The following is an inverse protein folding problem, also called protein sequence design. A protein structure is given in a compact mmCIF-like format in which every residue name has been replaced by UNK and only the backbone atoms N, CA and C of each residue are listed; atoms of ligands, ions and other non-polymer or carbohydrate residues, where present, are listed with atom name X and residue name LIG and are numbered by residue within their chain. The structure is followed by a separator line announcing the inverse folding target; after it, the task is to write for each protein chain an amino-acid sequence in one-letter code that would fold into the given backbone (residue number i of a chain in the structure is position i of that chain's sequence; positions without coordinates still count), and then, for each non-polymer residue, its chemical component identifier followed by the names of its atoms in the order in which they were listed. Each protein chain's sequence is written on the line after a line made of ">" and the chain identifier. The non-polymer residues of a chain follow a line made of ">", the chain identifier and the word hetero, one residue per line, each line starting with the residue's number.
data_IF_024920723492
#
_entry.id   IF_024920723492
#
_cell.length_a   1.000
_cell.length_b   1.000
_cell.length_c   1.000
_cell.angle_alpha   90.00
_cell.angle_beta   90.00
_cell.angle_gamma   90.00
#
_symmetry.space_group_name_H-M   'P 1'
#
loop_
_entity.id
_entity.type
_entity.pdbx_description
1 polymer ?
#
# COMPACT_ATOMS: atom_id res chain seq x y z
N UNK A 1 -7.68 8.51 9.56
CA UNK A 1 -6.38 8.31 8.38
C UNK A 1 -7.63 7.37 7.20
N UNK A 2 -7.72 8.25 5.98
CA UNK A 2 -8.00 8.01 4.78
C UNK A 2 -6.94 6.93 4.05
N UNK A 3 -7.56 6.40 3.19
CA UNK A 3 -6.70 5.19 2.35
C UNK A 3 -7.55 5.85 0.75
N UNK A 4 -6.50 5.66 -0.40
CA UNK A 4 -7.06 5.22 -1.82
C UNK A 4 -6.65 5.03 -2.46
N UNK A 5 -6.70 4.59 -3.67
CA UNK A 5 -5.80 4.12 -4.82
C UNK A 5 -4.76 2.60 -4.56
N UNK A 6 -5.69 2.13 -3.30
CA UNK A 6 -4.93 0.71 -3.20
C UNK A 6 -5.11 -0.32 -4.06
N UNK A 7 -4.18 -0.60 -4.56
CA UNK A 7 -3.53 -1.51 -5.70
C UNK A 7 -2.49 -3.00 -5.13
N UNK A 8 -3.14 -4.57 -5.75
CA UNK A 8 -2.12 -5.10 -5.56
C UNK A 8 -1.44 -5.11 -6.95
N UNK A 9 -0.07 -5.58 -6.81
CA UNK A 9 0.64 -5.81 -7.81
C UNK A 9 1.44 -6.54 -7.60
N UNK A 10 2.39 -7.20 -9.14
CA UNK A 10 3.19 -8.16 -8.44
C UNK A 10 4.97 -7.65 -9.39
N UNK A 11 5.85 -7.81 -9.04
CA UNK A 11 7.30 -7.86 -9.63
C UNK A 11 7.34 -9.33 -10.41
N UNK A 12 8.32 -9.95 -11.46
CA UNK A 12 8.87 -11.00 -11.54
C UNK A 12 10.40 -10.95 -11.35
N UNK A 13 10.94 -11.40 -10.55
CA UNK A 13 12.68 -11.27 -10.31
C UNK A 13 13.17 -12.23 -11.56
N UNK A 14 14.66 -12.14 -11.65
CA UNK A 14 15.11 -12.64 -12.53
C UNK A 14 15.10 -14.50 -12.61
N UNK A 15 14.85 -14.88 -11.38
CA UNK A 15 14.93 -16.53 -10.81
C UNK A 15 13.35 -16.75 -11.00
N UNK A 16 12.62 -15.82 -12.11
CA UNK A 16 10.47 -16.01 -11.76
C UNK A 16 9.95 -16.28 -10.83
N UNK A 17 10.71 -15.84 -9.47
CA UNK A 17 10.23 -15.84 -8.05
C UNK A 17 8.61 -14.17 -8.09
N UNK A 18 7.73 -13.97 -7.79
CA UNK A 18 7.08 -12.97 -7.77
C UNK A 18 6.80 -12.36 -6.20
N UNK A 19 7.36 -11.06 -6.85
CA UNK A 19 7.36 -10.31 -5.78
C UNK A 19 6.25 -9.93 -5.45
N UNK A 20 5.20 -9.53 -4.68
CA UNK A 20 3.62 -8.67 -4.10
C UNK A 20 4.29 -7.67 -3.45
N UNK A 21 3.06 -6.31 -4.30
CA UNK A 21 3.52 -5.04 -4.05
C UNK A 21 2.11 -4.75 -4.12
N UNK A 22 1.49 -3.87 -2.50
CA UNK A 22 0.21 -3.18 -2.23
C UNK A 22 0.65 -1.32 -2.55
N UNK A 23 0.24 -0.86 -3.89
CA UNK A 23 0.08 0.23 -3.98
C UNK A 23 -1.15 1.41 -3.44
N UNK A 24 -0.55 2.28 -2.30
CA UNK A 24 -1.67 3.09 -1.98
C UNK A 24 -1.15 4.43 -2.07
N UNK A 25 -2.18 5.37 -1.56
CA UNK A 25 -2.17 6.68 -0.72
C UNK A 25 -2.53 6.92 0.80
N UNK A 26 -2.42 6.96 1.75
CA UNK A 26 -2.78 8.05 2.78
C UNK A 26 -2.96 8.87 2.89
N UNK A 27 -3.80 9.61 3.56
CA UNK A 27 -4.00 11.11 4.13
C UNK A 27 -3.14 11.42 5.30
N UNK A 28 -2.10 11.89 5.09
CA UNK A 28 -1.41 12.75 5.87
C UNK A 28 -1.29 14.02 6.02
N UNK A 29 -0.87 14.67 6.90
CA UNK A 29 -0.51 16.15 7.82
C UNK A 29 0.88 16.73 6.79
N UNK A 30 0.59 17.94 6.38
CA UNK A 30 2.06 18.28 6.04
C UNK A 30 2.73 19.18 7.73
N UNK A 31 3.54 19.54 7.68
CA UNK A 31 4.48 20.84 8.54
C UNK A 31 3.45 21.87 8.99
N UNK A 32 2.45 22.13 7.75
CA UNK A 32 1.60 23.42 8.23
C UNK A 32 0.32 22.95 8.48
N UNK A 33 -0.19 21.71 9.07
CA UNK A 33 -1.54 20.76 9.22
C UNK A 33 -2.30 21.31 7.84
N UNK A 34 -1.84 21.17 6.74
CA UNK A 34 -2.69 20.91 5.65
C UNK A 34 -2.84 19.42 5.09
N UNK A 35 -3.82 18.88 4.71
CA UNK A 35 -4.08 17.79 4.24
C UNK A 35 -3.42 17.23 2.66
N UNK A 36 -2.49 16.24 3.09
CA UNK A 36 -2.23 15.88 1.70
C UNK A 36 -2.42 14.20 1.63
N UNK A 37 -1.78 13.80 0.08
CA UNK A 37 -2.12 12.13 -0.12
C UNK A 37 -0.87 11.66 -0.37
N UNK A 38 -0.30 10.73 0.36
CA UNK A 38 0.97 10.32 0.19
C UNK A 38 0.85 9.44 -0.09
N UNK A 39 2.12 8.88 -1.11
CA UNK A 39 2.24 7.44 -1.46
C UNK A 39 3.08 6.86 -0.97
N UNK A 40 2.61 5.22 -0.62
CA UNK A 40 2.95 4.48 -0.46
C UNK A 40 2.99 2.97 -0.55
N UNK A 41 3.99 2.11 -0.70
CA UNK A 41 4.49 1.02 -0.77
C UNK A 41 4.75 -0.24 0.31
N UNK A 42 3.79 -1.02 0.37
CA UNK A 42 4.44 -2.26 0.66
C UNK A 42 4.77 -3.62 0.13
N UNK A 43 5.88 -4.15 0.72
CA UNK A 43 6.50 -5.17 -0.67
C UNK A 43 6.60 -6.19 0.35
N UNK A 44 5.26 -7.69 0.23
CA UNK A 44 5.49 -8.32 0.77
C UNK A 44 7.04 -9.34 0.35
N UNK A 45 8.28 -9.35 0.89
CA UNK A 45 9.01 -10.52 0.79
C UNK A 45 8.96 -11.52 1.80
N UNK A 46 9.48 -12.96 1.54
CA UNK A 46 9.33 -13.60 2.58
C UNK A 46 10.94 -13.97 2.69
N UNK A 47 11.03 -13.78 4.14
CA UNK A 47 10.21 -13.69 5.42
C UNK A 47 10.12 -12.13 6.08
N UNK A 48 10.29 -10.95 5.33
CA UNK A 48 10.09 -9.85 5.85
C UNK A 48 9.33 -8.64 5.07
N UNK A 49 8.74 -7.74 5.65
CA UNK A 49 7.78 -6.77 4.92
C UNK A 49 8.50 -5.23 5.17
N UNK A 50 9.07 -5.13 4.39
CA UNK A 50 10.19 -3.73 3.74
C UNK A 50 8.89 -2.36 3.32
N UNK A 51 9.00 -1.93 4.43
CA UNK A 51 8.29 0.04 4.11
C UNK A 51 9.37 0.68 3.26
N UNK A 52 8.74 1.07 2.23
CA UNK A 52 10.05 1.70 1.04
C UNK A 52 9.09 3.06 0.86
N UNK A 53 9.95 4.12 1.32
CA UNK A 53 9.05 5.58 1.29
C UNK A 53 8.77 6.03 -0.40
N UNK A 54 9.09 7.65 -0.53
CA UNK A 54 8.90 8.33 -1.79
C UNK A 54 9.50 7.13 -3.04
N UNK A 55 10.66 6.35 -2.66
CA UNK A 55 11.59 5.37 -4.11
C UNK A 55 10.02 4.31 -4.28
N UNK A 56 9.42 4.50 -3.64
CA UNK A 56 8.19 3.19 -3.83
C UNK A 56 6.90 3.49 -4.94
N UNK A 57 7.10 4.60 -5.73
CA UNK A 57 6.48 5.17 -6.86
C UNK A 57 6.97 4.18 -7.87
N UNK A 58 8.62 3.80 -7.89
CA UNK A 58 9.12 2.96 -9.31
C UNK A 58 8.78 1.72 -9.37
N UNK A 59 8.63 0.70 -8.33
CA UNK A 59 8.26 0.00 -7.97
C UNK A 59 6.94 -0.16 -8.25
N UNK A 60 5.43 0.89 -7.76
CA UNK A 60 4.22 0.65 -8.65
C UNK A 60 4.13 0.64 -9.77
N UNK A 61 4.90 1.64 -10.61
CA UNK A 61 5.13 1.68 -12.22
C UNK A 61 5.25 0.41 -13.00
N UNK A 62 6.51 0.32 -12.34
CA UNK A 62 7.57 -1.28 -13.04
C UNK A 62 6.53 -2.70 -12.80
N UNK A 63 5.80 -2.49 -11.71
CA UNK A 63 4.87 -3.65 -11.59
C UNK A 63 3.72 -3.67 -12.38
N UNK A 64 3.12 -5.14 -12.43
CA UNK A 64 2.30 -5.69 -13.28
C UNK A 64 1.02 -5.60 -12.30
N UNK A 65 -0.43 -4.85 -12.69
CA UNK A 65 -1.29 -5.09 -11.88
C UNK A 65 -1.84 -6.34 -12.14
N UNK A 66 -2.68 -6.65 -10.42
CA UNK A 66 -3.60 -7.80 -9.59
C UNK A 66 -4.97 -7.26 -9.96
N UNK A 67 -5.58 -7.91 -11.41
CA UNK A 67 -7.30 -7.53 -11.01
C UNK A 67 -7.80 -8.04 -9.80
N UNK A 68 -8.29 -7.19 -8.84
CA UNK A 68 -8.47 -8.01 -7.57
C UNK A 68 -10.17 -6.94 -7.65
N UNK A 69 -11.32 -7.71 -7.46
CA UNK A 69 -12.58 -7.43 -7.93
C UNK A 69 -13.51 -8.07 -6.73
N UNK A 70 -13.20 -8.78 -5.63
CA UNK A 70 -13.97 -9.23 -4.18
C UNK A 70 -14.26 -8.03 -3.57
N UNK A 71 -13.59 -6.98 -3.41
CA UNK A 71 -13.96 -6.21 -2.29
C UNK A 71 -13.00 -4.78 -2.92
N UNK A 72 -13.16 -3.39 -2.67
CA UNK A 72 -12.50 -2.20 -2.73
C UNK A 72 -11.49 -2.52 -1.48
N UNK A 73 -10.04 -2.41 -1.80
CA UNK A 73 -8.86 -2.51 -0.64
C UNK A 73 -9.03 -1.61 -0.43
N UNK A 74 -9.36 -0.23 -0.39
CA UNK A 74 -8.99 0.63 0.68
C UNK A 74 -10.39 0.76 1.06
N UNK A 75 -11.47 0.58 1.44
CA UNK A 75 -12.25 0.50 2.33
C UNK A 75 -12.21 -0.84 3.35
N UNK A 76 -11.40 -1.80 2.69
CA UNK A 76 -10.93 -2.66 3.88
C UNK A 76 -9.60 -2.67 4.87
N UNK A 77 -8.77 -2.10 3.96
CA UNK A 77 -7.90 -1.34 4.92
C UNK A 77 -8.19 -0.40 5.98
N UNK A 78 -9.41 0.54 5.72
CA UNK A 78 -10.24 1.82 6.44
C UNK A 78 -10.88 0.86 7.26
N UNK A 79 -11.59 -0.40 7.03
CA UNK A 79 -12.13 -0.67 8.27
C UNK A 79 -11.00 -1.43 9.16
N UNK A 80 -9.82 -2.10 8.88
CA UNK A 80 -9.14 -3.09 9.21
C UNK A 80 -8.67 -1.49 9.86
N UNK A 81 -8.05 -0.63 10.11
CA UNK A 81 -7.01 0.89 10.24
C UNK A 81 -8.15 0.94 11.81
N UNK A 82 -9.33 1.22 11.44
CA UNK A 82 -10.69 1.66 12.16
C UNK A 82 -10.82 0.45 13.48
N UNK A 83 -10.89 -1.06 13.43
CA UNK A 83 -10.67 -1.98 14.15
C UNK A 83 -9.34 -2.00 14.59
N UNK A 84 -8.08 -1.62 14.94
CA UNK A 84 -7.17 -1.93 15.25
C UNK A 84 -6.99 -0.78 16.37
N UNK A 85 -7.70 0.83 15.84
CA UNK A 85 -7.06 1.86 16.78
C UNK A 85 -8.45 1.71 17.82
N UNK A 86 -9.62 1.17 17.53
CA UNK A 86 -10.38 0.25 18.78
C UNK A 86 -9.96 -0.30 19.82
N UNK A 87 -9.36 -1.35 19.56
CA UNK A 87 -8.23 -2.07 20.23
C UNK A 87 -7.06 -1.89 20.77
N UNK A 88 -6.99 -0.52 20.90
CA UNK A 88 -5.75 0.40 21.51
C UNK A 88 -6.39 0.86 22.48
N UNK A 89 -7.66 0.91 22.79
CA UNK A 89 -8.29 1.69 23.50
C UNK A 89 -9.34 0.95 24.64
#
# INVERSE_FOLDING_TARGET
>A
MGFRNVQIKYLTEPNEEKTYIMCRQFLDKDDQDKEEWVHFVTIKTDPYEQWIGSNALTYCQDSKEITYTKIDLSIALKSKYDSLQKSSK
#
